data_IF_496402752862
#
_entry.id   IF_496402752862
#
_cell.length_a   1.000
_cell.length_b   1.000
_cell.length_c   1.000
_cell.angle_alpha   90.00
_cell.angle_beta   90.00
_cell.angle_gamma   90.00
#
_symmetry.space_group_name_H-M   'P 1'
#
loop_
_entity.id
_entity.type
_entity.pdbx_description
1 polymer ?
#
# COMPACT_ATOMS: atom_id res chain seq x y z
N UNK A 1 -10.79 1.00 -4.97
CA UNK A 1 -10.59 1.40 -4.23
C UNK A 1 -11.36 2.59 -3.27
N UNK A 2 -12.23 2.27 -2.13
CA UNK A 2 -12.45 3.49 -1.53
C UNK A 2 -11.73 4.59 -1.21
N UNK A 3 -11.43 5.52 -1.76
CA UNK A 3 -10.18 6.75 -0.94
C UNK A 3 -11.15 7.84 0.03
N UNK A 4 -12.28 6.82 0.71
CA UNK A 4 -13.03 7.63 1.32
C UNK A 4 -13.36 9.20 1.23
N UNK A 5 -13.19 10.24 0.09
CA UNK A 5 -13.53 11.28 -0.34
C UNK A 5 -14.39 11.29 -1.37
N UNK A 6 -15.85 12.02 -1.35
CA UNK A 6 -16.87 11.86 -2.19
C UNK A 6 -16.05 12.88 -3.42
N UNK A 7 -16.49 12.34 -4.67
CA UNK A 7 -16.24 13.42 -5.65
C UNK A 7 -16.55 14.29 -5.71
N UNK A 8 -15.17 15.13 -6.14
CA UNK A 8 -15.26 16.94 -5.70
C UNK A 8 -16.06 17.45 -6.96
N UNK A 9 -16.92 18.60 -6.15
CA UNK A 9 -17.73 19.60 -7.36
C UNK A 9 -17.22 20.61 -8.46
N UNK A 10 -17.82 20.95 -9.33
CA UNK A 10 -17.36 21.70 -10.00
C UNK A 10 -16.38 21.44 -11.15
N UNK A 11 -16.80 20.02 -11.72
CA UNK A 11 -16.03 19.17 -12.86
C UNK A 11 -16.29 19.58 -14.14
N UNK A 12 -17.61 20.41 -14.14
CA UNK A 12 -17.79 20.68 -15.58
C UNK A 12 -16.81 21.44 -16.36
N UNK A 13 -16.46 20.98 -17.42
CA UNK A 13 -15.71 21.39 -18.42
C UNK A 13 -14.48 21.33 -17.92
N UNK A 14 -13.85 20.53 -16.74
CA UNK A 14 -12.42 20.45 -16.49
C UNK A 14 -11.67 19.41 -16.76
N UNK A 15 -10.66 19.64 -17.21
CA UNK A 15 -9.09 18.55 -17.40
C UNK A 15 -9.34 17.69 -15.93
N UNK A 16 -10.03 16.29 -15.48
CA UNK A 16 -9.47 15.65 -14.65
C UNK A 16 -8.37 14.70 -14.48
N UNK A 17 -7.71 14.33 -13.94
CA UNK A 17 -6.97 13.55 -14.22
C UNK A 17 -7.00 12.51 -12.25
N UNK A 18 -6.77 11.60 -12.12
CA UNK A 18 -6.82 10.42 -11.06
C UNK A 18 -5.73 9.56 -11.22
N UNK A 19 -4.79 9.91 -9.94
CA UNK A 19 -3.67 9.28 -10.33
C UNK A 19 -3.69 7.89 -9.06
N UNK A 20 -3.18 7.33 -9.01
CA UNK A 20 -2.99 6.07 -7.72
C UNK A 20 -4.61 5.02 -7.54
N UNK A 21 -5.73 5.39 -7.69
CA UNK A 21 -6.57 5.08 -7.75
C UNK A 21 -7.98 5.18 -8.88
N UNK A 22 -9.24 4.61 -8.28
CA UNK A 22 -10.37 5.00 -9.34
C UNK A 22 -11.48 4.86 -7.92
N UNK A 23 -12.48 5.97 -8.50
CA UNK A 23 -13.99 5.45 -7.84
C UNK A 23 -14.20 4.41 -8.11
N UNK A 24 -15.56 4.19 -7.29
CA UNK A 24 -16.61 3.10 -8.22
C UNK A 24 -16.83 3.26 -9.30
N UNK A 25 -17.69 2.13 -10.21
CA UNK A 25 -17.99 2.21 -11.82
C UNK A 25 -18.83 3.56 -11.95
N UNK A 26 -20.01 3.44 -11.18
CA UNK A 26 -21.00 4.42 -11.37
C UNK A 26 -20.39 6.06 -10.70
N UNK A 27 -19.48 5.95 -9.79
CA UNK A 27 -19.38 7.31 -9.75
C UNK A 27 -18.26 7.91 -10.59
N UNK A 28 -17.55 7.07 -11.56
CA UNK A 28 -16.53 6.71 -12.57
C UNK A 28 -16.91 6.93 -13.83
N UNK A 29 -18.61 6.64 -14.41
CA UNK A 29 -18.88 7.64 -15.30
C UNK A 29 -19.73 8.65 -15.53
N UNK A 30 -19.87 8.70 -13.71
CA UNK A 30 -20.62 10.49 -13.63
C UNK A 30 -19.49 11.50 -13.67
N UNK A 31 -18.37 11.51 -13.51
CA UNK A 31 -16.93 11.90 -13.88
C UNK A 31 -17.06 12.23 -15.25
N UNK A 32 -16.94 11.12 -15.94
CA UNK A 32 -16.59 10.59 -17.41
C UNK A 32 -17.26 11.60 -18.21
N UNK A 33 -18.86 11.52 -17.94
CA UNK A 33 -19.68 12.85 -18.59
C UNK A 33 -19.77 13.82 -17.93
N UNK A 34 -19.34 14.44 -17.07
CA UNK A 34 -19.10 16.02 -16.42
C UNK A 34 -18.42 16.63 -16.82
N UNK A 35 -16.93 15.74 -16.83
CA UNK A 35 -15.79 16.18 -16.88
C UNK A 35 -16.25 16.98 -18.42
N UNK A 36 -14.94 17.91 -18.68
CA UNK A 36 -14.22 18.20 -19.88
C UNK A 36 -13.30 16.58 -20.54
N UNK A 37 -12.79 16.26 -19.64
CA UNK A 37 -12.36 15.09 -20.29
C UNK A 37 -11.08 14.61 -18.88
N UNK A 38 -11.64 12.90 -18.65
CA UNK A 38 -10.99 12.45 -18.04
C UNK A 38 -9.69 11.58 -18.15
N UNK A 39 -8.17 11.84 -17.46
CA UNK A 39 -7.19 10.55 -17.78
C UNK A 39 -7.33 9.63 -16.20
N UNK A 40 -7.36 8.49 -16.40
CA UNK A 40 -7.01 7.87 -15.30
C UNK A 40 -5.37 7.19 -15.41
N UNK A 41 -4.87 7.04 -14.04
CA UNK A 41 -3.25 6.58 -14.09
C UNK A 41 -3.33 5.64 -12.74
N UNK A 42 -3.62 4.35 -12.88
CA UNK A 42 -3.74 3.30 -11.93
C UNK A 42 -2.59 1.97 -12.36
N UNK A 43 -2.17 1.37 -11.56
CA UNK A 43 -1.66 0.40 -10.96
C UNK A 43 -2.18 -1.11 -10.00
N UNK A 44 -3.58 -1.04 -9.33
CA UNK A 44 -4.10 -2.02 -8.69
C UNK A 44 -5.33 -2.75 -9.29
N UNK A 45 -4.35 -3.96 -9.31
CA UNK A 45 -5.52 -4.83 -9.73
C UNK A 45 -6.96 -5.32 -9.44
N UNK A 46 -7.71 -4.43 -7.89
CA UNK A 46 -8.67 -4.59 -8.53
C UNK A 46 -9.58 -3.28 -8.90
N UNK A 47 -9.03 -2.42 -9.78
CA UNK A 47 -9.13 -1.57 -9.82
C UNK A 47 -9.35 -1.74 -11.46
N UNK A 48 -8.69 -2.59 -12.39
CA UNK A 48 -8.31 -2.33 -13.89
C UNK A 48 -9.47 -2.17 -14.82
N UNK A 49 -10.62 -3.29 -14.17
CA UNK A 49 -12.04 -2.97 -14.93
C UNK A 49 -12.73 -1.62 -15.71
N UNK A 50 -12.57 -0.79 -14.39
CA UNK A 50 -12.44 0.44 -14.16
C UNK A 50 -11.84 1.52 -14.63
N UNK A 51 -10.95 1.54 -14.79
CA UNK A 51 -9.68 2.27 -15.24
C UNK A 51 -9.31 1.63 -16.99
N UNK A 52 -9.47 0.59 -16.94
CA UNK A 52 -10.10 0.08 -18.74
C UNK A 52 -11.10 0.71 -19.09
N UNK A 53 -12.20 0.94 -18.70
CA UNK A 53 -13.30 1.94 -18.72
C UNK A 53 -12.99 2.91 -19.31
N UNK A 54 -12.04 4.23 -18.65
CA UNK A 54 -12.21 5.28 -19.37
C UNK A 54 -10.82 5.37 -20.46
N UNK A 55 -11.41 6.49 -21.66
CA UNK A 55 -10.96 6.55 -22.65
C UNK A 55 -9.66 6.69 -22.75
N UNK A 56 -8.65 7.94 -21.79
CA UNK A 56 -7.70 8.11 -21.69
C UNK A 56 -7.29 7.24 -20.35
N UNK A 57 -6.57 6.12 -20.57
CA UNK A 57 -5.94 5.95 -19.42
C UNK A 57 -4.66 4.82 -19.35
N UNK A 58 -4.08 4.96 -18.39
CA UNK A 58 -2.48 3.59 -18.36
C UNK A 58 -2.84 2.75 -16.96
N UNK A 59 -2.88 1.39 -17.30
CA UNK A 59 -2.69 0.39 -16.51
C UNK A 59 -1.71 -0.17 -16.19
N UNK A 60 -0.60 -0.29 -14.95
CA UNK A 60 0.34 -1.28 -15.46
C UNK A 60 0.94 -1.47 -13.90
N UNK A 61 0.36 -2.88 -13.01
CA UNK A 61 0.61 -3.16 -12.12
C UNK A 61 2.01 -3.38 -11.84
N UNK A 62 3.18 -3.24 -13.11
CA UNK A 62 4.93 -3.59 -13.20
C UNK A 62 4.84 -1.95 -12.53
N UNK A 63 4.45 -1.17 -12.47
CA UNK A 63 5.22 0.38 -12.35
C UNK A 63 4.53 0.87 -10.58
N UNK A 64 4.49 1.49 -9.78
CA UNK A 64 3.96 2.44 -8.79
C UNK A 64 3.15 3.28 -9.62
N UNK A 65 1.50 4.18 -9.03
CA UNK A 65 1.52 5.26 -9.62
C UNK A 65 2.28 6.12 -9.64
N UNK A 66 3.37 6.47 -8.75
CA UNK A 66 4.16 7.82 -8.84
C UNK A 66 5.10 7.54 -10.41
N UNK A 67 5.38 6.44 -11.17
CA UNK A 67 6.30 6.13 -12.00
C UNK A 67 5.59 6.63 -13.05
N UNK A 68 4.71 5.62 -13.02
CA UNK A 68 3.34 6.17 -14.11
C UNK A 68 2.76 7.39 -13.98
N UNK A 69 2.50 7.93 -13.45
CA UNK A 69 2.19 9.39 -13.24
C UNK A 69 3.43 10.10 -13.95
N UNK A 70 4.75 9.85 -13.59
CA UNK A 70 6.06 10.93 -14.13
C UNK A 70 6.07 10.73 -15.43
N UNK A 71 6.27 9.56 -15.58
CA UNK A 71 6.18 8.80 -17.19
C UNK A 71 5.47 9.68 -18.65
N UNK A 72 3.84 9.67 -17.41
CA UNK A 72 2.69 10.46 -18.57
C UNK A 72 3.09 11.68 -18.65
N UNK A 73 3.38 12.81 -17.80
CA UNK A 73 3.54 14.00 -17.54
C UNK A 73 4.90 14.52 -17.99
N UNK A 74 6.17 14.10 -18.33
CA UNK A 74 7.60 13.96 -18.36
C UNK A 74 7.86 12.56 -19.17
N UNK A 75 7.06 12.25 -20.56
CA UNK A 75 7.97 11.52 -21.17
C UNK A 75 8.85 11.25 -21.82
N UNK A 76 9.69 12.74 -22.26
CA UNK A 76 11.06 12.50 -22.18
C UNK A 76 12.26 13.07 -21.87
N UNK A 77 11.66 12.83 -20.02
CA UNK A 77 12.39 13.24 -19.01
C UNK A 77 12.55 11.32 -18.56
N UNK A 78 14.15 11.33 -18.05
CA UNK A 78 13.92 9.70 -17.43
C UNK A 78 13.44 10.00 -16.05
N UNK A 79 12.96 8.87 -15.14
CA UNK A 79 12.14 8.63 -14.38
C UNK A 79 13.41 8.86 -12.83
N UNK A 80 13.85 10.17 -11.99
CA UNK A 80 14.38 10.22 -11.05
C UNK A 80 14.58 8.84 -10.19
N UNK A 81 15.98 9.00 -9.06
CA UNK A 81 16.26 8.14 -8.48
C UNK A 81 15.40 7.59 -7.37
N UNK A 82 14.73 9.02 -6.74
CA UNK A 82 13.35 8.61 -5.60
C UNK A 82 12.37 7.62 -6.12
N UNK A 83 11.77 8.00 -7.21
CA UNK A 83 10.62 7.43 -7.69
C UNK A 83 10.76 5.95 -8.30
N UNK A 84 12.26 5.91 -8.39
CA UNK A 84 12.84 4.25 -8.85
C UNK A 84 12.75 3.37 -7.59
N UNK A 85 13.33 3.83 -6.40
CA UNK A 85 13.16 3.46 -5.04
C UNK A 85 11.76 3.43 -4.62
N UNK A 86 10.84 4.96 -4.44
CA UNK A 86 9.40 4.31 -4.25
C UNK A 86 8.71 3.24 -5.09
N UNK A 87 8.86 3.25 -6.49
CA UNK A 87 8.71 1.99 -7.48
C UNK A 87 8.80 0.71 -6.31
N UNK A 88 10.10 0.08 -6.79
CA UNK A 88 10.90 -0.78 -5.87
C UNK A 88 10.45 -1.10 -4.05
N UNK A 89 9.75 -0.10 -3.56
CA UNK A 89 8.78 -0.61 -1.97
C UNK A 89 7.95 -0.68 -2.15
N UNK A 90 6.92 0.09 -3.25
CA UNK A 90 5.59 0.04 -3.35
C UNK A 90 4.98 -0.99 -4.02
N UNK A 91 5.81 -1.66 -5.17
CA UNK A 91 5.67 -3.10 -5.39
C UNK A 91 6.46 -4.42 -4.46
N UNK A 92 6.92 -3.84 -3.38
CA UNK A 92 7.54 -4.73 -1.99
C UNK A 92 8.96 -5.71 -2.86
N UNK A 93 9.62 -5.14 -4.07
CA UNK A 93 11.08 -5.91 -4.88
C UNK A 93 11.68 -5.89 -3.86
N UNK A 94 12.18 -4.59 -3.30
CA UNK A 94 13.36 -4.09 -2.66
C UNK A 94 14.81 -5.02 -3.55
N UNK A 95 15.16 -4.90 -4.84
CA UNK A 95 15.49 -5.24 -5.80
C UNK A 95 17.00 -4.25 -6.04
N UNK A 96 16.84 -2.87 -5.96
CA UNK A 96 17.21 -1.51 -5.48
C UNK A 96 18.03 -1.83 -4.28
N UNK A 97 19.42 -1.18 -4.61
CA UNK A 97 20.34 -1.22 -3.09
C UNK A 97 19.79 0.07 -2.13
N UNK A 98 19.77 -0.18 -1.03
CA UNK A 98 19.30 0.63 -0.10
C UNK A 98 17.92 1.55 -0.09
N UNK A 99 16.77 0.54 -1.28
CA UNK A 99 15.43 1.46 -0.90
C UNK A 99 15.05 1.02 0.36
N UNK A 100 15.11 0.46 1.48
CA UNK A 100 14.77 0.19 2.44
C UNK A 100 15.03 1.40 3.22
N UNK A 101 16.79 2.17 3.42
CA UNK A 101 16.92 3.07 3.77
C UNK A 101 16.68 4.85 3.09
N UNK A 102 16.31 4.54 1.62
CA UNK A 102 15.77 5.96 1.01
C UNK A 102 14.85 6.01 1.23
N UNK A 103 13.42 4.81 1.59
CA UNK A 103 12.21 5.60 1.53
C UNK A 103 11.67 4.86 3.48
N UNK A 104 12.57 4.94 4.10
CA UNK A 104 12.56 5.26 5.61
C UNK A 104 13.00 6.68 6.18
N UNK A 105 13.92 7.32 5.01
CA UNK A 105 14.00 8.70 5.59
C UNK A 105 13.17 9.12 4.79
N UNK A 106 12.41 8.94 3.39
CA UNK A 106 10.92 9.43 2.85
C UNK A 106 9.95 9.52 3.82
N UNK A 107 10.08 8.83 4.48
CA UNK A 107 8.69 8.08 5.92
C UNK A 107 8.84 9.23 6.61
N UNK A 108 9.63 10.01 7.13
CA UNK A 108 9.87 10.34 8.55
C UNK A 108 9.83 12.15 7.85
N UNK A 109 9.32 12.83 6.64
CA UNK A 109 9.71 13.72 6.23
C UNK A 109 8.54 14.61 6.36
N UNK A 110 8.18 15.68 6.58
CA UNK A 110 6.91 16.68 5.73
C UNK A 110 6.45 16.49 4.51
N UNK A 111 4.63 16.04 4.47
CA UNK A 111 4.18 15.32 3.01
C UNK A 111 3.84 16.92 2.29
N UNK A 112 5.29 17.32 1.83
CA UNK A 112 5.02 18.55 1.31
C UNK A 112 5.80 18.57 -0.24
N UNK A 113 5.84 19.50 -1.28
CA UNK A 113 6.38 19.31 -2.46
C UNK A 113 7.83 19.69 -2.65
N UNK A 114 8.41 20.34 -1.44
CA UNK A 114 9.36 20.66 -1.54
C UNK A 114 10.24 20.33 -1.18
N UNK A 115 10.26 19.28 0.05
CA UNK A 115 10.84 18.10 0.46
C UNK A 115 11.28 17.25 -0.04
N UNK A 116 9.94 16.91 -1.52
CA UNK A 116 10.57 15.70 -2.74
C UNK A 116 10.91 16.11 -3.39
N UNK A 117 10.92 17.27 -3.84
CA UNK A 117 12.06 17.99 -4.67
C UNK A 117 13.75 18.14 -4.29
N UNK A 118 13.35 17.93 -3.04
CA UNK A 118 14.88 18.53 -2.24
C UNK A 118 15.55 16.80 -2.20
N UNK A 119 14.88 15.84 -2.35
CA UNK A 119 15.16 14.42 -2.32
C UNK A 119 15.81 14.05 -3.29
N UNK A 120 14.37 14.27 -4.49
CA UNK A 120 15.16 14.51 -5.53
C UNK A 120 16.32 14.35 -5.91
N UNK A 121 17.11 15.97 -5.65
CA UNK A 121 17.92 16.53 -6.13
C UNK A 121 19.39 15.89 -4.83
N UNK A 122 19.11 15.64 -4.23
CA UNK A 122 20.04 15.14 -2.75
C UNK A 122 20.29 13.74 -3.09
N UNK A 123 19.59 12.63 -3.99
CA UNK A 123 19.41 11.47 -4.12
C UNK A 123 20.24 11.41 -5.47
N UNK A 124 20.59 12.31 -6.48
CA UNK A 124 21.19 12.88 -7.93
C UNK A 124 22.60 13.01 -7.55
N UNK A 125 22.87 13.95 -6.59
CA UNK A 125 24.17 13.90 -6.14
C UNK A 125 24.76 13.04 -5.27
N UNK A 126 25.83 12.67 -5.60
CA UNK A 126 26.61 12.10 -4.81
C UNK A 126 26.95 11.50 -3.66
N UNK A 127 27.24 12.89 -3.14
CA UNK A 127 27.96 13.40 -1.49
C UNK A 127 26.81 13.29 -1.11
N UNK A 128 25.93 14.04 -0.96
CA UNK A 128 24.78 14.17 -0.59
C UNK A 128 23.72 12.61 -0.28
N UNK A 129 23.67 11.82 -1.14
CA UNK A 129 23.37 10.86 -1.72
C UNK A 129 23.93 9.75 -0.58
N UNK A 130 25.40 9.87 -0.37
CA UNK A 130 25.79 8.89 0.67
C UNK A 130 25.14 9.23 1.88
N UNK A 131 25.51 10.36 2.61
CA UNK A 131 25.23 10.98 3.55
C UNK A 131 23.71 11.14 3.87
N UNK A 132 22.47 10.89 2.89
CA UNK A 132 21.16 10.61 2.81
C UNK A 132 21.28 9.32 3.31
N UNK A 133 21.83 8.15 2.46
CA UNK A 133 21.53 6.40 3.04
C UNK A 133 22.36 6.87 4.15
N UNK A 134 23.12 6.64 4.88
CA UNK A 134 23.86 6.80 5.87
C UNK A 134 22.81 7.06 7.10
N UNK A 135 21.94 8.06 6.93
CA UNK A 135 20.92 8.27 8.02
C UNK A 135 19.65 7.20 8.01
N UNK A 136 19.22 7.66 6.35
CA UNK A 136 18.46 6.31 6.23
C UNK A 136 18.68 5.11 6.82
N UNK A 137 20.00 4.49 6.90
CA UNK A 137 19.83 3.19 7.01
C UNK A 137 19.74 3.06 8.82
N UNK A 138 19.78 3.80 9.77
CA UNK A 138 19.67 4.30 10.82
C UNK A 138 18.35 3.94 11.01
N UNK A 139 17.26 5.15 10.19
CA UNK A 139 15.92 4.43 10.18
C UNK A 139 15.46 3.13 9.89
N UNK A 140 16.13 3.03 9.11
CA UNK A 140 15.46 1.23 8.21
C UNK A 140 16.23 0.26 9.47
N UNK A 141 16.91 0.39 10.07
CA UNK A 141 17.59 -0.93 11.38
C UNK A 141 16.51 -0.53 12.46
N UNK A 142 16.16 0.63 13.13
CA UNK A 142 15.37 1.16 14.11
C UNK A 142 13.51 0.65 13.72
N UNK A 143 13.12 0.91 12.34
CA UNK A 143 12.06 0.21 11.54
C UNK A 143 12.03 -1.12 11.92
N UNK A 144 12.75 -2.01 11.33
CA UNK A 144 12.96 -3.37 11.44
C UNK A 144 13.09 -3.95 13.01
N UNK A 145 13.41 -2.99 13.97
CA UNK A 145 13.49 -3.62 15.20
C UNK A 145 11.68 -3.00 15.61
N UNK A 146 11.02 -2.36 15.47
CA UNK A 146 10.07 -2.21 15.50
C UNK A 146 8.86 -3.27 14.79
N UNK A 147 9.01 -3.63 13.52
CA UNK A 147 8.35 -4.45 12.91
C UNK A 147 8.03 -6.02 13.86
N UNK A 148 9.57 -6.19 14.37
CA UNK A 148 9.45 -7.40 15.23
C UNK A 148 9.12 -7.19 16.27
N UNK A 149 9.26 -6.18 16.92
CA UNK A 149 7.99 -6.13 18.42
C UNK A 149 7.00 -6.12 18.25
N UNK A 150 6.48 -5.52 17.12
CA UNK A 150 5.00 -5.55 16.95
C UNK A 150 4.48 -7.20 16.20
N UNK A 151 5.58 -7.63 15.72
CA UNK A 151 5.15 -8.97 15.49
C UNK A 151 4.87 -10.13 16.37
N UNK A 152 5.98 -9.98 17.74
CA UNK A 152 6.32 -10.80 19.09
C UNK A 152 4.64 -10.49 19.56
N UNK A 153 4.02 -9.61 19.24
CA UNK A 153 2.82 -9.56 19.84
C UNK A 153 1.43 -10.10 19.14
N UNK A 154 1.73 -10.91 18.44
CA UNK A 154 0.92 -11.97 17.49
C UNK A 154 -0.19 -12.88 17.86
N UNK A 155 -1.44 -12.45 17.94
CA UNK A 155 -2.32 -13.95 18.61
C UNK A 155 -1.73 -14.94 17.27
N UNK A 156 -2.15 -15.90 17.81
CA UNK A 156 -2.50 -17.12 16.87
C UNK A 156 -4.14 -17.69 16.50
N UNK A 157 -4.29 -17.66 15.39
CA UNK A 157 -5.79 -17.64 14.92
C UNK A 157 -6.14 -19.23 13.95
N UNK A 158 -7.35 -19.13 13.95
CA UNK A 158 -7.76 -19.93 12.61
C UNK A 158 -8.15 -19.17 11.41
N UNK A 159 -8.17 -18.75 10.78
CA UNK A 159 -8.88 -17.88 9.52
C UNK A 159 -9.24 -18.88 8.09
N UNK A 160 -10.05 -19.06 7.69
CA UNK A 160 -10.41 -19.89 6.85
C UNK A 160 -10.07 -21.13 6.79
N UNK A 161 -10.09 -21.81 7.78
CA UNK A 161 -9.00 -23.06 8.10
C UNK A 161 -7.87 -23.34 8.09
N UNK A 162 -7.01 -22.06 8.03
CA UNK A 162 -5.65 -21.65 8.19
C UNK A 162 -5.14 -21.37 9.59
N UNK A 163 -4.23 -22.01 10.12
CA UNK A 163 -3.70 -21.52 11.78
C UNK A 163 -2.59 -20.14 11.18
N UNK A 164 -2.93 -18.97 11.35
CA UNK A 164 -1.79 -17.84 11.42
C UNK A 164 -1.69 -16.48 12.71
N UNK A 165 -1.13 -16.17 12.28
CA UNK A 165 -0.38 -14.88 13.07
C UNK A 165 -1.56 -13.54 12.79
N UNK A 166 -2.06 -12.92 13.91
CA UNK A 166 -2.95 -11.62 13.69
C UNK A 166 -2.31 -10.80 14.57
N UNK A 167 -2.28 -9.30 14.22
CA UNK A 167 -1.62 -8.41 14.58
C UNK A 167 -2.49 -6.92 14.90
N UNK A 168 -2.16 -6.21 15.77
CA UNK A 168 -2.65 -4.61 14.99
C UNK A 168 -1.36 -3.88 14.96
N UNK A 169 -1.42 -3.07 14.03
CA UNK A 169 0.13 -2.08 13.81
C UNK A 169 -0.39 -0.84 12.91
N UNK A 170 -0.01 0.27 13.34
CA UNK A 170 0.21 1.51 12.31
C UNK A 170 0.19 1.02 10.91
N UNK A 171 -0.45 2.08 9.71
CA UNK A 171 -0.51 1.77 8.64
C UNK A 171 0.55 1.87 8.15
N UNK A 172 1.89 2.11 8.47
CA UNK A 172 3.24 2.63 7.83
C UNK A 172 3.92 1.04 8.40
N UNK A 173 3.50 0.07 9.29
CA UNK A 173 4.01 -1.07 9.64
C UNK A 173 3.68 -2.29 8.58
N UNK A 174 2.16 -2.09 8.42
CA UNK A 174 1.61 -2.95 8.24
C UNK A 174 1.90 -4.26 7.13
N UNK A 175 2.77 -3.38 5.90
CA UNK A 175 2.93 -4.22 4.80
C UNK A 175 4.13 -5.45 5.68
N UNK A 176 5.39 -4.41 6.36
CA UNK A 176 6.39 -5.34 7.00
C UNK A 176 5.78 -6.35 7.94
N UNK A 177 5.44 -6.03 8.91
CA UNK A 177 4.39 -6.42 9.81
C UNK A 177 3.95 -7.86 9.29
N UNK A 178 3.22 -7.54 8.00
CA UNK A 178 2.39 -8.83 7.64
C UNK A 178 2.94 -10.08 6.82
N UNK A 179 4.37 -9.00 6.50
CA UNK A 179 5.64 -10.02 5.72
C UNK A 179 6.07 -10.91 6.60
N UNK A 180 6.30 -10.45 7.44
CA UNK A 180 6.77 -11.29 8.82
C UNK A 180 6.07 -11.80 9.24
N UNK A 181 4.70 -12.07 9.72
CA UNK A 181 3.78 -12.77 10.16
C UNK A 181 3.84 -13.78 9.14
N UNK A 182 3.71 -13.56 7.85
CA UNK A 182 3.42 -14.76 7.09
C UNK A 182 5.04 -15.78 7.18
N UNK A 183 5.86 -15.66 6.94
CA UNK A 183 7.54 -15.89 7.49
C UNK A 183 7.65 -16.57 8.65
N UNK A 184 6.94 -15.99 10.14
CA UNK A 184 6.61 -17.33 11.28
C UNK A 184 6.29 -18.31 11.26
N UNK A 185 4.67 -18.12 10.59
CA UNK A 185 3.62 -18.74 10.44
C UNK A 185 3.13 -18.93 9.20
N UNK A 186 3.77 -19.69 8.13
CA UNK A 186 3.48 -19.67 6.46
C UNK A 186 1.74 -20.24 6.55
N UNK A 187 0.86 -19.57 5.57
CA UNK A 187 1.35 -18.67 4.95
C UNK A 187 1.07 -17.48 4.53
N UNK A 188 0.25 -17.58 6.05
CA UNK A 188 -0.55 -16.31 5.90
C UNK A 188 -0.40 -15.62 7.36
N UNK A 189 0.11 -13.94 7.04
CA UNK A 189 -0.36 -13.13 8.42
C UNK A 189 -1.52 -12.00 8.01
N UNK A 190 -2.02 -11.69 9.29
CA UNK A 190 -3.38 -11.13 9.44
C UNK A 190 -2.78 -9.52 9.96
N UNK A 191 -2.92 -8.59 9.56
CA UNK A 191 -3.37 -7.33 10.33
C UNK A 191 -4.45 -6.62 10.02
N UNK A 192 -5.13 -6.31 11.50
CA UNK A 192 -6.29 -5.81 11.96
C UNK A 192 -6.25 -4.38 12.51
N UNK A 193 -7.10 -3.15 11.64
CA UNK A 193 -6.87 -1.69 12.28
C UNK A 193 -8.17 -1.31 12.12
N UNK A 194 -8.46 -0.68 13.57
CA UNK A 194 -10.22 0.10 13.69
C UNK A 194 -10.20 1.54 13.30
N UNK A 195 -11.05 1.93 12.52
CA UNK A 195 -11.42 3.23 11.92
C UNK A 195 -12.90 3.58 12.19
N UNK A 196 -13.16 3.91 13.27
CA UNK A 196 -14.50 4.11 13.95
C UNK A 196 -15.27 2.56 14.45
N UNK A 197 -16.59 2.90 13.38
CA UNK A 197 -17.33 1.64 12.75
C UNK A 197 -16.69 0.69 12.30
N UNK A 198 -15.51 0.76 11.53
CA UNK A 198 -14.89 -0.14 10.11
C UNK A 198 -13.75 -0.76 10.93
N UNK A 199 -13.86 -2.52 10.63
CA UNK A 199 -12.32 -3.00 11.19
C UNK A 199 -11.98 -3.31 9.71
N UNK A 200 -10.72 -3.01 9.38
CA UNK A 200 -9.87 -3.17 8.14
C UNK A 200 -8.76 -4.56 8.68
N UNK A 201 -8.97 -5.03 7.72
CA UNK A 201 -8.58 -6.68 7.32
C UNK A 201 -7.15 -6.95 6.72
N UNK A 202 -6.47 -6.87 6.87
CA UNK A 202 -5.06 -6.61 5.93
C UNK A 202 -4.58 -8.42 5.76
N UNK A 203 -4.33 -8.80 4.59
CA UNK A 203 -3.71 -10.31 4.95
C UNK A 203 -2.72 -9.66 3.71
N UNK A 204 -1.50 -10.39 4.35
CA UNK A 204 -0.19 -10.91 3.77
C UNK A 204 0.12 -12.51 3.48
N UNK A 205 0.91 -12.76 2.32
CA UNK A 205 0.95 -14.92 2.40
C UNK A 205 2.29 -14.56 1.14
N UNK A 206 2.75 -15.24 1.79
CA UNK A 206 3.70 -16.30 0.69
C UNK A 206 3.24 -16.65 -0.40
N UNK A 207 3.17 -16.75 -1.65
CA UNK A 207 3.26 -17.18 -3.16
C UNK A 207 2.39 -18.70 -2.95
N UNK A 208 2.07 -19.25 -2.00
CA UNK A 208 1.48 -20.78 -1.72
C UNK A 208 -0.02 -20.54 -2.00
N UNK A 209 -0.72 -19.34 -1.58
CA UNK A 209 -1.83 -19.00 -1.77
C UNK A 209 -2.30 -17.81 -2.14
N UNK A 210 -3.40 -17.68 -3.05
CA UNK A 210 -3.89 -16.38 -3.38
C UNK A 210 -5.17 -15.66 -2.06
N UNK A 211 -4.48 -14.54 -1.70
CA UNK A 211 -5.44 -13.93 -0.53
C UNK A 211 -6.30 -12.84 -1.02
N UNK A 212 -6.26 -12.42 -2.55
CA UNK A 212 -7.05 -11.83 -3.08
C UNK A 212 -8.09 -12.34 -2.92
N UNK A 213 -8.71 -13.53 -3.61
CA UNK A 213 -9.53 -14.58 -3.67
C UNK A 213 -10.01 -14.75 -2.66
N UNK A 214 -9.58 -14.69 -0.86
CA UNK A 214 -9.66 -14.52 0.12
C UNK A 214 -10.59 -13.50 0.51
N UNK A 215 -10.16 -12.11 0.60
CA UNK A 215 -10.31 -10.86 0.41
C UNK A 215 -11.71 -11.03 -0.33
N UNK A 216 -11.99 -11.30 -1.34
CA UNK A 216 -13.35 -11.00 -2.07
C UNK A 216 -13.98 -12.07 -1.70
N UNK A 217 -14.18 -12.89 -0.88
CA UNK A 217 -14.53 -13.71 -0.11
C UNK A 217 -16.16 -12.42 0.73
N UNK A 218 -15.52 -11.60 1.22
CA UNK A 218 -15.60 -10.50 2.34
C UNK A 218 -15.86 -9.38 1.99
N UNK A 219 -16.09 -9.38 0.47
CA UNK A 219 -16.06 -8.05 -0.39
C UNK A 219 -14.82 -6.60 -0.71
N UNK A 220 -13.62 -7.73 -0.68
CA UNK A 220 -12.76 -6.99 -0.54
C UNK A 220 -11.80 -7.27 -1.72
N UNK A 221 -10.75 -7.18 -1.90
CA UNK A 221 -10.08 -6.79 -3.20
C UNK A 221 -8.28 -6.93 -2.74
N UNK A 222 -7.47 -6.72 -3.92
CA UNK A 222 -6.24 -6.46 -4.05
C UNK A 222 -5.39 -7.70 -4.65
N UNK A 223 -3.81 -7.85 -4.32
CA UNK A 223 -3.17 -8.49 -5.30
C UNK A 223 -2.89 -9.96 -4.33
N UNK A 224 -2.17 -10.61 -5.12
CA UNK A 224 -2.59 -12.64 -5.21
C UNK A 224 -1.70 -12.51 -3.35
N UNK A 225 -0.66 -11.87 -3.07
CA UNK A 225 0.10 -11.74 -1.90
C UNK A 225 -0.40 -10.65 -0.67
N UNK A 226 -1.17 -9.94 -0.75
CA UNK A 226 -1.69 -8.38 -0.82
C UNK A 226 -2.61 -8.13 -0.80
N UNK A 227 -3.55 -8.13 0.18
CA UNK A 227 -5.30 -8.07 -0.01
C UNK A 227 -5.96 -7.46 1.12
N UNK A 228 -6.56 -7.02 1.02
CA UNK A 228 -7.80 -6.26 2.28
C UNK A 228 -9.01 -6.57 2.12
N UNK A 229 -9.73 -6.63 3.27
CA UNK A 229 -11.05 -6.74 3.38
C UNK A 229 -11.58 -5.57 4.38
N UNK A 230 -13.21 -5.19 4.68
CA UNK A 230 -13.29 -4.41 5.70
C UNK A 230 -14.79 -5.31 5.86
N UNK A 231 -14.85 -4.68 7.56
CA UNK A 231 -15.71 -5.47 8.84
C UNK A 231 -16.42 -3.98 9.07
N UNK A 232 -18.21 -4.32 9.62
CA UNK A 232 -18.26 -3.48 10.13
C UNK A 232 -18.00 -3.85 11.85
N UNK A 233 -18.29 -2.68 12.64
CA UNK A 233 -18.14 -2.97 14.24
C UNK A 233 -19.37 -3.93 14.57
N UNK A 234 -18.96 -4.74 15.78
CA UNK A 234 -19.76 -5.78 15.71
C UNK A 234 -20.30 -6.92 14.64
N UNK A 235 -19.97 -7.23 13.52
CA UNK A 235 -20.44 -8.23 12.77
C UNK A 235 -19.37 -9.35 13.69
N UNK A 236 -20.02 -10.89 13.08
CA UNK A 236 -18.59 -11.86 13.83
C UNK A 236 -17.64 -11.96 13.27
N UNK A 237 -16.16 -12.08 13.96
CA UNK A 237 -15.28 -11.76 13.22
C UNK A 237 -15.11 -13.42 12.60
N UNK A 238 -14.48 -13.08 11.46
CA UNK A 238 -14.12 -13.91 10.73
C UNK A 238 -13.37 -15.59 11.21
N UNK A 239 -12.53 -15.23 12.31
CA UNK A 239 -11.21 -15.89 12.72
C UNK A 239 -11.59 -15.88 14.12
N UNK A 240 -11.13 -17.62 14.29
CA UNK A 240 -11.10 -18.36 16.12
C UNK A 240 -10.15 -17.92 16.62
N UNK A 241 -10.04 -17.49 17.89
CA UNK A 241 -8.59 -17.45 18.53
C UNK A 241 -7.87 -18.93 19.56
N UNK A 242 -7.07 -18.88 18.91
CA UNK A 242 -6.22 -20.36 19.23
C UNK A 242 -5.74 -20.53 20.33
N UNK A 243 -4.45 -19.61 20.61
CA UNK A 243 -3.93 -19.32 21.70
C UNK A 243 -3.54 -17.86 21.74
N UNK A 244 -4.18 -17.08 23.24
CA UNK A 244 -4.48 -15.75 23.38
C UNK A 244 -2.30 -16.14 23.95
N UNK A 245 -1.73 -14.97 23.63
CA UNK A 245 -0.54 -14.57 24.30
C UNK A 245 -0.13 -14.80 25.52
N UNK A 246 0.40 -15.87 25.75
CA UNK A 246 1.00 -16.01 26.86
C UNK A 246 2.20 -15.05 27.10
N UNK A 247 1.72 -13.61 27.81
CA UNK A 247 2.66 -12.69 28.03
C UNK A 247 3.17 -13.20 29.52
N UNK A 248 4.41 -12.81 29.87
CA UNK A 248 4.93 -13.28 31.03
C UNK A 248 4.48 -11.76 32.16
N UNK A 249 3.99 -11.37 31.24
CA UNK A 249 4.04 -9.63 32.28
C UNK A 249 2.42 -9.69 32.63
N UNK A 250 1.25 -10.25 32.46
CA UNK A 250 0.50 -10.54 33.09
C UNK A 250 -0.19 -11.23 34.08
#
# INVERSE_FOLDING_TARGET
MKHGWPVPEGLAGRKVFILDFSYPQEEMDFIVETAGSVTILDHHLGAREVVESVPEHVFDEKRSGATIAWSYFHPDTSVPALLKHVEDGDLYLFKLPDTRAVIAYVYIRPFAFSEWDRFAQELENEETRKSLIEKGRVYAEHFALLVEQIANKAVLVSFEGIECYLVTAADMFKSDVGNELARRKPPLGLIVNFHGDVINVSLRSDPSIDVSAIAKKYGGSGHPQSAAFRLKWGDPLPWTVLKEHEHPRD
#
